data_IF_126195038890
#
_entry.id   IF_126195038890
#
_cell.length_a   1.000
_cell.length_b   1.000
_cell.length_c   1.000
_cell.angle_alpha   90.00
_cell.angle_beta   90.00
_cell.angle_gamma   90.00
#
_symmetry.space_group_name_H-M   'P 1'
#
loop_
_entity.id
_entity.type
_entity.pdbx_description
1 polymer ?
#
# COMPACT_ATOMS: atom_id res chain seq x y z
N UNK A 1 12.86 5.20 -1.17
CA UNK A 1 13.11 4.11 -2.46
C UNK A 1 11.27 3.32 -2.25
N UNK A 2 10.73 3.17 -2.61
CA UNK A 2 9.31 2.29 -2.82
C UNK A 2 9.48 0.83 -1.39
N UNK A 3 8.51 1.17 -0.59
CA UNK A 3 8.68 0.38 0.51
C UNK A 3 9.70 0.14 1.36
N UNK A 4 10.74 1.03 1.20
CA UNK A 4 12.12 1.30 2.28
C UNK A 4 11.29 2.02 4.06
N UNK A 5 11.85 1.30 5.10
CA UNK A 5 11.50 1.25 6.08
C UNK A 5 12.62 2.46 6.53
N UNK A 6 12.67 3.41 6.83
CA UNK A 6 13.43 4.49 7.23
C UNK A 6 13.07 4.72 8.76
N UNK A 7 14.27 5.38 9.68
CA UNK A 7 14.30 5.99 10.68
C UNK A 7 13.38 7.68 11.01
N UNK A 8 12.95 8.01 11.47
CA UNK A 8 12.04 9.33 11.33
C UNK A 8 12.98 10.58 12.45
N UNK A 9 13.71 11.18 11.82
CA UNK A 9 14.82 12.25 12.50
C UNK A 9 14.31 13.32 12.94
N UNK A 10 12.70 13.53 12.27
CA UNK A 10 12.51 14.69 12.88
C UNK A 10 11.72 14.48 14.35
N UNK A 11 11.51 15.21 15.71
CA UNK A 11 10.67 14.95 16.64
C UNK A 11 9.47 14.99 16.38
N UNK A 12 9.03 13.92 16.35
CA UNK A 12 7.48 13.20 16.37
C UNK A 12 7.06 12.19 17.57
N UNK A 13 5.73 12.23 17.35
CA UNK A 13 5.11 10.89 17.67
C UNK A 13 5.56 9.42 17.43
N UNK A 14 6.39 9.69 15.94
CA UNK A 14 7.02 8.13 15.41
C UNK A 14 8.23 8.59 15.42
N UNK A 15 8.65 7.41 15.67
CA UNK A 15 10.18 7.12 15.21
C UNK A 15 10.44 6.51 14.09
N UNK A 16 9.74 5.73 12.91
CA UNK A 16 9.99 5.12 11.75
C UNK A 16 8.73 5.32 10.82
N UNK A 17 8.96 5.36 9.52
CA UNK A 17 8.11 5.51 8.50
C UNK A 17 8.45 4.58 7.41
N UNK A 18 7.39 3.85 6.20
CA UNK A 18 7.71 3.33 5.27
C UNK A 18 7.44 4.12 3.82
N UNK A 19 8.34 4.37 3.34
CA UNK A 19 8.57 5.44 1.85
C UNK A 19 7.14 4.46 1.20
N UNK A 20 6.43 5.36 0.39
CA UNK A 20 5.21 4.67 -0.61
C UNK A 20 4.97 4.98 -1.88
N UNK A 21 5.97 5.98 -1.84
CA UNK A 21 6.05 6.70 -3.27
C UNK A 21 6.29 6.01 -3.97
N UNK A 22 5.88 5.89 -5.52
CA UNK A 22 6.78 5.01 -6.72
C UNK A 22 7.77 5.71 -7.40
N UNK A 23 8.87 5.11 -7.60
CA UNK A 23 10.26 5.44 -7.48
C UNK A 23 10.47 6.11 -9.09
N UNK A 24 9.25 6.17 -9.46
CA UNK A 24 9.29 6.83 -11.12
C UNK A 24 8.65 8.27 -10.62
N UNK A 25 8.05 8.50 -9.69
CA UNK A 25 7.04 9.58 -9.57
C UNK A 25 8.19 10.67 -8.72
N UNK A 26 9.36 11.75 -9.30
CA UNK A 26 9.87 12.51 -9.35
C UNK A 26 9.25 14.05 -8.26
N UNK A 27 9.36 13.86 -6.83
CA UNK A 27 9.02 14.92 -6.55
C UNK A 27 10.77 15.91 -5.25
N UNK A 28 11.13 17.07 -5.39
CA UNK A 28 12.22 17.24 -5.51
C UNK A 28 12.62 17.80 -3.64
N UNK A 29 13.13 16.73 -3.46
CA UNK A 29 13.35 16.52 -1.74
C UNK A 29 12.90 16.00 -1.25
N UNK A 30 11.39 15.40 -1.60
CA UNK A 30 9.91 15.01 -1.06
C UNK A 30 9.39 13.48 -0.83
N UNK A 31 9.08 12.89 -0.15
CA UNK A 31 8.50 11.45 -0.62
C UNK A 31 7.52 11.40 0.34
N UNK A 32 6.13 11.03 -0.42
CA UNK A 32 4.86 10.56 0.63
C UNK A 32 5.56 9.02 1.32
N UNK A 33 5.52 9.36 2.66
CA UNK A 33 5.60 8.13 3.49
C UNK A 33 4.14 7.92 4.60
N UNK A 34 4.63 6.48 5.22
CA UNK A 34 3.13 6.51 6.39
C UNK A 34 3.79 5.95 7.44
N UNK A 35 3.55 6.62 8.67
CA UNK A 35 4.14 6.23 9.81
C UNK A 35 3.95 4.60 10.33
N UNK A 36 5.04 3.95 11.35
CA UNK A 36 5.00 2.92 11.58
C UNK A 36 4.44 2.79 13.45
N UNK A 37 3.84 2.10 13.88
CA UNK A 37 3.79 1.90 15.47
C UNK A 37 4.33 0.40 15.80
N UNK A 38 4.53 0.21 16.61
CA UNK A 38 4.82 -1.42 17.32
C UNK A 38 3.31 -2.20 16.99
N UNK A 39 3.07 -2.88 16.49
CA UNK A 39 1.46 -3.94 16.85
C UNK A 39 1.09 -3.57 18.33
N UNK A 40 2.26 -3.92 19.15
CA UNK A 40 1.80 -4.46 20.46
C UNK A 40 1.07 -3.20 21.16
N UNK A 41 1.32 -1.99 20.40
CA UNK A 41 0.82 -1.14 21.32
C UNK A 41 -0.93 -0.48 21.11
N UNK A 42 -1.57 -1.53 19.54
CA UNK A 42 -2.58 -1.43 19.58
C UNK A 42 -3.96 -2.09 19.62
N UNK A 43 -4.86 -1.52 20.13
CA UNK A 43 -6.47 -2.83 20.43
C UNK A 43 -6.42 -3.35 18.86
N UNK A 44 -6.80 -4.57 19.57
CA UNK A 44 -7.20 -5.61 17.85
C UNK A 44 -8.75 -5.16 17.77
N UNK A 45 -9.55 -3.51 17.85
CA UNK A 45 -10.34 -3.25 17.40
C UNK A 45 -10.28 -2.41 16.36
N UNK A 46 -8.97 -2.11 15.89
CA UNK A 46 -8.56 -1.22 14.72
C UNK A 46 -9.03 -2.20 13.64
N UNK A 47 -9.28 -1.79 12.51
CA UNK A 47 -9.71 -2.49 11.19
C UNK A 47 -8.24 -3.23 10.26
N UNK A 48 -8.19 -4.02 10.47
CA UNK A 48 -6.77 -4.78 9.77
C UNK A 48 -6.46 -4.14 8.30
N UNK A 49 -7.34 -3.92 7.70
CA UNK A 49 -7.84 -3.37 6.17
C UNK A 49 -6.81 -1.73 5.86
N UNK A 50 -7.25 -1.07 6.92
CA UNK A 50 -6.86 0.24 6.93
C UNK A 50 -5.82 0.39 7.68
N UNK A 51 -5.15 -0.65 8.70
CA UNK A 51 -4.05 -0.37 9.37
C UNK A 51 -3.35 -2.09 9.40
N UNK A 52 -2.61 -1.91 8.27
CA UNK A 52 -2.20 -3.95 8.17
C UNK A 52 -1.48 -3.91 8.93
N UNK A 53 -0.93 -5.08 9.52
CA UNK A 53 0.58 -5.27 10.37
C UNK A 53 1.73 -5.53 8.74
N UNK A 54 2.72 -4.90 8.94
CA UNK A 54 3.95 -5.17 8.09
C UNK A 54 4.78 -6.15 9.34
N UNK A 55 5.89 -6.64 8.72
CA UNK A 55 6.57 -7.12 9.33
C UNK A 55 8.09 -6.09 8.68
N UNK A 56 9.05 -5.85 9.93
CA UNK A 56 9.93 -4.93 9.86
C UNK A 56 10.71 -5.89 10.64
N UNK A 57 12.40 -6.58 9.83
CA UNK A 57 13.31 -7.01 10.61
C UNK A 57 12.22 -8.25 11.91
N UNK A 58 11.71 -8.93 11.38
CA UNK A 58 10.84 -9.56 12.34
C UNK A 58 10.05 -9.29 13.28
N UNK A 59 9.78 -7.73 13.64
CA UNK A 59 8.74 -7.21 14.38
C UNK A 59 7.66 -6.84 13.59
N UNK A 60 6.47 -7.19 14.62
CA UNK A 60 5.01 -6.81 13.87
C UNK A 60 4.72 -5.06 14.34
N UNK A 61 5.16 -4.33 13.12
CA UNK A 61 4.26 -2.92 12.74
C UNK A 61 3.00 -2.75 12.47
N UNK A 62 2.10 -1.82 13.05
CA UNK A 62 0.99 -1.36 12.26
C UNK A 62 1.77 0.38 11.52
N UNK A 63 1.11 -0.41 9.80
CA UNK A 63 1.09 0.85 9.34
C UNK A 63 -0.21 1.54 9.68
N UNK A 64 0.26 3.10 9.90
CA UNK A 64 -0.68 3.90 10.18
C UNK A 64 -1.37 5.12 9.03
N UNK A 65 -1.79 4.12 7.55
CA UNK A 65 -2.56 4.45 6.83
C UNK A 65 -3.12 5.97 6.67
N UNK A 66 -3.91 6.32 7.58
CA UNK A 66 -4.59 7.88 8.00
C UNK A 66 -3.50 8.84 7.96
N UNK A 67 -2.42 8.88 8.36
CA UNK A 67 -1.36 10.10 8.42
C UNK A 67 0.02 9.72 7.72
N UNK A 68 -0.68 9.13 6.34
CA UNK A 68 -0.13 9.46 4.95
C UNK A 68 0.26 10.88 4.71
N UNK A 69 1.42 11.13 4.93
CA UNK A 69 2.41 12.28 4.88
C UNK A 69 3.34 12.60 4.02
N UNK A 70 3.35 14.01 3.25
CA UNK A 70 4.88 14.12 2.71
C UNK A 70 5.96 14.81 3.51
N UNK A 71 7.09 13.69 3.05
CA UNK A 71 8.18 13.79 4.41
C UNK A 71 9.39 14.44 3.61
N UNK A 72 10.13 15.72 4.16
CA UNK A 72 11.44 16.24 2.97
C UNK A 72 12.64 15.01 3.45
N UNK A 73 13.55 14.39 2.60
CA UNK A 73 14.45 13.37 2.22
C UNK A 73 15.75 13.72 3.87
N UNK A 74 15.65 14.86 3.85
CA UNK A 74 16.62 15.41 4.78
C UNK A 74 15.95 14.92 6.61
N UNK A 75 15.05 14.51 6.55
CA UNK A 75 14.44 13.64 8.01
C UNK A 75 14.62 12.34 7.81
N UNK A 76 15.00 11.50 6.53
CA UNK A 76 15.38 10.03 6.50
C UNK A 76 16.45 9.73 7.39
N UNK A 77 16.10 9.50 8.42
CA UNK A 77 17.17 8.27 8.52
C UNK A 77 17.98 7.24 8.31
N UNK A 78 18.30 6.28 8.59
CA UNK A 78 18.61 5.00 8.60
C UNK A 78 17.64 4.19 8.20
N UNK A 79 18.41 3.32 6.89
CA UNK A 79 17.23 2.12 6.87
C UNK A 79 17.40 1.09 7.83
N UNK A 80 16.42 0.70 8.18
CA UNK A 80 15.75 -0.07 8.87
C UNK A 80 14.97 -1.87 8.95
N UNK A 81 14.41 -1.35 7.41
CA UNK A 81 14.16 -2.48 6.86
C UNK A 81 13.54 -2.45 5.41
N UNK A 82 12.75 -3.67 4.87
CA UNK A 82 12.44 -3.63 3.69
C UNK A 82 11.07 -4.03 4.16
N UNK A 83 9.78 -3.24 3.42
CA UNK A 83 8.25 -3.91 3.44
C UNK A 83 7.42 -4.29 2.40
N UNK A 84 8.37 -4.15 1.15
CA UNK A 84 8.29 -4.92 -0.19
C UNK A 84 6.82 -6.15 0.21
N UNK A 85 8.01 -7.21 1.03
CA UNK A 85 6.79 -8.42 1.34
C UNK A 85 5.47 -8.16 1.45
N UNK A 86 4.94 -7.15 1.86
CA UNK A 86 3.86 -6.38 2.81
C UNK A 86 2.97 -5.69 1.45
N UNK A 87 3.84 -5.18 0.31
CA UNK A 87 3.65 -4.14 -0.65
C UNK A 87 1.96 -4.02 -1.07
N UNK A 88 1.63 -5.76 -1.31
CA UNK A 88 0.21 -5.62 -1.45
C UNK A 88 -0.87 -5.07 -0.64
N UNK A 89 -0.51 -5.50 1.23
CA UNK A 89 -1.45 -4.49 1.76
C UNK A 89 -1.32 -3.33 2.21
N UNK A 90 -0.17 -2.92 1.90
CA UNK A 90 0.03 -1.27 1.67
C UNK A 90 -0.85 -0.66 1.10
N UNK A 91 -0.99 -0.96 -0.36
CA UNK A 91 -1.86 -0.80 -1.80
C UNK A 91 -3.28 -0.54 -0.94
N UNK A 92 -3.53 -1.87 -0.64
CA UNK A 92 -5.02 -1.99 -0.45
C UNK A 92 -5.30 -1.23 0.76
N UNK A 93 -4.29 -0.94 1.66
CA UNK A 93 -4.79 0.50 2.38
C UNK A 93 -5.23 1.32 1.75
N UNK A 94 -4.13 1.62 1.09
CA UNK A 94 -4.41 3.13 0.43
C UNK A 94 -5.36 3.37 -0.78
N UNK A 95 -5.69 1.86 -1.06
CA UNK A 95 -6.94 2.00 -2.11
C UNK A 95 -8.38 2.11 -1.34
N UNK A 96 -8.15 1.44 0.32
CA UNK A 96 -9.46 1.60 0.83
C UNK A 96 -9.64 2.98 1.68
N UNK A 97 -8.21 3.75 1.90
CA UNK A 97 -8.37 4.74 2.29
C UNK A 97 -8.90 6.00 1.55
N UNK A 98 -8.63 5.76 0.10
CA UNK A 98 -9.27 6.78 -0.88
C UNK A 98 -10.73 6.66 -1.66
N UNK A 99 -10.66 5.40 -1.82
CA UNK A 99 -11.73 4.91 -2.62
C UNK A 99 -12.35 4.07 -1.97
N UNK A 100 -12.71 3.62 -0.62
CA UNK A 100 -13.55 2.48 -0.17
C UNK A 100 -13.70 1.40 -0.79
N UNK A 101 -14.37 0.80 -0.27
CA UNK A 101 -14.97 -0.54 -0.93
C UNK A 101 -15.38 -0.56 -2.33
N UNK A 102 -16.30 0.56 -3.11
CA UNK A 102 -16.96 0.79 -4.15
C UNK A 102 -15.76 0.28 -4.77
N UNK A 103 -14.14 0.85 -5.19
CA UNK A 103 -13.47 0.38 -6.16
C UNK A 103 -13.41 -0.86 -6.37
N UNK A 104 -13.21 -1.57 -5.07
CA UNK A 104 -12.69 -3.14 -5.40
C UNK A 104 -14.22 -4.08 -6.01
N UNK A 105 -15.37 -3.67 -5.55
CA UNK A 105 -16.61 -4.14 -6.45
C UNK A 105 -16.59 -4.01 -7.55
N UNK A 106 -16.30 -2.21 -8.36
CA UNK A 106 -16.16 -1.71 -10.24
C UNK A 106 -14.77 -2.72 -10.16
N UNK A 107 -13.84 -3.01 -9.52
CA UNK A 107 -12.61 -3.94 -10.85
C UNK A 107 -13.38 -5.36 -10.63
N UNK A 108 -13.59 -5.69 -10.00
CA UNK A 108 -14.43 -7.39 -10.05
C UNK A 108 -15.43 -6.69 -11.14
N UNK A 109 -16.48 -6.41 -11.40
CA UNK A 109 -17.35 -6.16 -11.85
C UNK A 109 -16.78 -6.15 -14.02
N UNK A 110 -15.77 -5.10 -13.75
CA UNK A 110 -15.02 -4.82 -14.96
C UNK A 110 -14.03 -5.82 -15.32
N UNK A 111 -13.64 -6.80 -14.91
CA UNK A 111 -13.08 -8.27 -14.62
C UNK A 111 -14.11 -9.10 -15.64
N UNK A 112 -14.95 -9.33 -14.55
CA UNK A 112 -15.70 -10.24 -15.05
C UNK A 112 -16.33 -9.95 -16.10
N UNK A 113 -16.91 -8.65 -16.79
CA UNK A 113 -17.31 -8.09 -17.93
C UNK A 113 -16.20 -8.36 -18.98
N UNK A 114 -15.36 -8.12 -18.94
CA UNK A 114 -14.17 -8.09 -19.61
C UNK A 114 -14.07 -10.17 -20.14
N UNK A 115 -13.99 -10.76 -19.28
CA UNK A 115 -13.85 -12.15 -19.21
C UNK A 115 -15.08 -12.62 -19.59
N UNK A 116 -16.32 -11.96 -19.39
CA UNK A 116 -17.39 -13.02 -20.70
C UNK A 116 -17.16 -11.99 -21.73
N UNK A 117 -16.86 -11.19 -22.30
CA UNK A 117 -16.48 -10.45 -23.48
C UNK A 117 -15.69 -11.50 -24.47
N UNK A 118 -14.57 -11.77 -23.56
CA UNK A 118 -13.56 -12.38 -23.88
C UNK A 118 -13.63 -13.87 -24.57
N UNK A 119 -14.52 -14.32 -23.22
CA UNK A 119 -15.66 -15.80 -23.88
C UNK A 119 -16.41 -15.73 -25.02
N UNK A 120 -17.31 -14.90 -25.09
CA UNK A 120 -18.18 -14.36 -26.32
C UNK A 120 -17.47 -14.58 -27.36
N UNK A 121 -16.56 -13.71 -27.42
CA UNK A 121 -15.46 -13.53 -28.83
C UNK A 121 -15.00 -15.10 -28.95
N UNK A 122 -14.46 -15.79 -28.10
CA UNK A 122 -13.58 -16.95 -28.52
C UNK A 122 -15.10 -18.27 -28.75
N UNK A 123 -16.05 -18.29 -28.46
CA UNK A 123 -16.82 -19.26 -29.06
C UNK A 123 -16.89 -18.52 -30.56
N UNK A 124 -17.82 -17.02 -30.61
CA UNK A 124 -17.68 -16.79 -31.80
C UNK A 124 -17.06 -17.19 -32.81
N UNK A 125 -15.49 -16.72 -32.30
CA UNK A 125 -13.99 -17.20 -33.46
C UNK A 125 -13.97 -18.82 -33.56
N UNK A 126 -14.83 -19.58 -32.64
CA UNK A 126 -14.57 -21.09 -33.55
C UNK A 126 -15.29 -21.59 -33.49
N UNK A 127 -17.15 -20.94 -33.60
CA UNK A 127 -17.98 -21.45 -34.90
C UNK A 127 -18.10 -20.73 -36.07
N UNK A 128 -16.68 -20.11 -36.48
CA UNK A 128 -16.57 -19.51 -37.80
C UNK A 128 -15.15 -20.46 -38.43
N UNK A 129 -14.53 -21.65 -37.52
CA UNK A 129 -13.40 -22.09 -38.17
C UNK A 129 -13.84 -23.37 -38.54
N UNK A 130 -15.19 -24.01 -37.89
CA UNK A 130 -15.74 -24.81 -37.83
C UNK A 130 -16.52 -25.03 -39.32
#
# INVERSE_FOLDING_TARGET
>A
MQFTVYEYRRESAYTMFVDVQSDIVETPEHRMVIPLVEARHFSAKVSPALFPVIQVSGIDYRLLTTELASVNSRFFGEVLGDASPDAEAIKNALNLMFWGYKWFVYKIVENAVLGLGMLGFAIWFWSRIL
#
